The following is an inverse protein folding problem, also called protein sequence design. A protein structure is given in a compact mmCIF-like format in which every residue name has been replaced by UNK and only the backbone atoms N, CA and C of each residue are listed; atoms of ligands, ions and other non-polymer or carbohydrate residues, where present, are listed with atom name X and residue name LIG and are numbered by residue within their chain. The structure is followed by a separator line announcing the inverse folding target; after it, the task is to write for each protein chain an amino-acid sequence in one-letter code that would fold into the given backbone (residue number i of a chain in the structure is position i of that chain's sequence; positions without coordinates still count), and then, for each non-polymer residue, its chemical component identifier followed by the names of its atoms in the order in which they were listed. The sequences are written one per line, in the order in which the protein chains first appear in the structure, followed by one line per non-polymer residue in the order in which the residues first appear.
data_IF_675218833635
#
_entry.id   IF_675218833635
#
_cell.length_a   1.000
_cell.length_b   1.000
_cell.length_c   1.000
_cell.angle_alpha   90.00
_cell.angle_beta   90.00
_cell.angle_gamma   90.00
#
_symmetry.space_group_name_H-M   'P 1'
#
loop_
_entity.id
_entity.type
_entity.pdbx_description
1 polymer ?
#
# COMPACT_ATOMS: atom_id res chain seq x y z
N UNK A 1 17.24 4.96 -23.53
CA UNK A 1 17.51 5.73 -22.18
C UNK A 1 17.44 4.64 -21.33
N UNK A 2 18.04 4.31 -20.01
CA UNK A 2 17.15 3.77 -18.67
C UNK A 2 16.50 4.69 -18.34
N UNK A 3 15.03 4.35 -17.79
CA UNK A 3 14.27 4.66 -16.92
C UNK A 3 14.80 5.04 -15.61
N UNK A 4 14.46 6.36 -15.20
CA UNK A 4 14.49 6.67 -13.73
C UNK A 4 14.07 5.81 -12.29
N UNK A 5 14.29 5.43 -11.66
CA UNK A 5 13.78 5.10 -10.37
C UNK A 5 13.15 6.64 -9.89
N UNK A 6 11.93 6.06 -9.07
CA UNK A 6 10.82 6.55 -8.41
C UNK A 6 10.63 5.64 -6.98
N UNK A 7 11.33 6.44 -6.45
CA UNK A 7 10.85 5.26 -4.91
C UNK A 7 9.69 6.55 -3.98
N UNK A 8 9.04 5.15 -3.92
CA UNK A 8 7.15 5.13 -3.50
C UNK A 8 7.24 4.83 -2.10
N UNK A 9 6.54 5.59 -0.74
CA UNK A 9 6.33 5.20 0.25
C UNK A 9 4.56 4.72 0.31
N UNK A 10 4.09 4.04 1.19
CA UNK A 10 2.95 3.29 1.29
C UNK A 10 1.98 4.06 1.65
N UNK A 11 2.06 4.19 3.26
CA UNK A 11 1.24 4.74 4.21
C UNK A 11 1.61 6.01 4.23
N UNK A 12 0.02 6.81 4.35
CA UNK A 12 -0.02 8.62 4.04
C UNK A 12 0.67 9.24 2.60
N UNK A 13 0.62 8.19 1.68
CA UNK A 13 1.09 8.04 0.30
C UNK A 13 0.48 7.90 -0.53
N UNK A 14 0.44 6.53 -0.59
CA UNK A 14 -0.63 5.74 -1.52
C UNK A 14 -1.93 5.72 -0.84
N UNK A 15 -1.71 5.04 0.25
CA UNK A 15 -2.82 4.31 0.67
C UNK A 15 -3.05 4.85 2.53
N UNK A 16 -4.26 4.90 3.00
CA UNK A 16 -4.13 4.82 4.47
C UNK A 16 -4.61 3.33 5.24
N UNK A 17 -3.74 3.09 6.26
CA UNK A 17 -4.17 1.79 6.85
C UNK A 17 -4.59 2.34 8.52
N UNK A 18 -5.71 1.56 8.80
CA UNK A 18 -6.01 1.46 10.80
C UNK A 18 -5.85 -0.17 10.89
N UNK A 19 -5.76 -0.48 11.95
CA UNK A 19 -5.58 -1.86 12.42
C UNK A 19 -6.92 -1.68 13.61
N UNK A 20 -7.41 -3.18 13.88
CA UNK A 20 -8.52 -3.41 15.50
C UNK A 20 -7.81 -2.55 16.22
N UNK A 21 -9.07 -2.28 16.69
CA UNK A 21 -8.86 -0.87 17.98
C UNK A 21 -8.47 0.49 18.49
N UNK A 22 -8.28 0.43 17.05
CA UNK A 22 -7.61 2.30 16.69
C UNK A 22 -8.62 2.75 15.48
N UNK A 23 -9.65 3.38 16.69
CA UNK A 23 -10.45 4.72 15.79
C UNK A 23 -10.09 5.72 15.28
N UNK A 24 -9.94 5.79 13.91
CA UNK A 24 -9.41 6.86 13.68
C UNK A 24 -10.37 7.75 12.79
N UNK A 25 -10.51 9.19 13.62
CA UNK A 25 -11.36 10.19 12.81
C UNK A 25 -11.27 10.90 11.03
N UNK A 26 -10.57 10.34 10.69
CA UNK A 26 -10.39 11.01 9.55
C UNK A 26 -10.79 10.24 8.18
N UNK A 27 -11.53 8.95 8.65
CA UNK A 27 -12.18 8.44 7.64
C UNK A 27 -13.83 8.44 8.50
N UNK A 28 -14.47 8.91 7.71
CA UNK A 28 -15.96 9.17 7.97
C UNK A 28 -16.61 7.42 8.38
N UNK A 29 -17.24 7.74 9.37
CA UNK A 29 -18.01 6.58 9.83
C UNK A 29 -18.49 6.01 9.00
N UNK A 30 -18.57 4.32 8.73
CA UNK A 30 -19.66 3.25 7.73
C UNK A 30 -18.66 3.53 5.97
N UNK A 31 -17.37 4.33 6.09
CA UNK A 31 -16.86 4.08 4.34
C UNK A 31 -16.34 2.65 4.49
N UNK A 32 -16.25 1.61 4.03
CA UNK A 32 -15.57 0.40 3.75
C UNK A 32 -14.41 0.61 3.29
N UNK A 33 -13.50 -0.08 4.16
CA UNK A 33 -12.52 -0.27 3.27
C UNK A 33 -12.70 -0.53 1.83
N UNK A 34 -11.05 -0.21 1.23
CA UNK A 34 -11.03 -1.04 -0.16
C UNK A 34 -10.05 -2.24 -0.29
N UNK A 35 -9.72 -2.93 1.11
CA UNK A 35 -9.42 -3.98 1.29
C UNK A 35 -8.87 -4.12 2.34
N UNK A 36 -8.65 -5.28 2.99
CA UNK A 36 -7.84 -5.92 4.44
C UNK A 36 -6.85 -6.87 4.37
N UNK A 37 -6.11 -6.47 5.12
CA UNK A 37 -4.89 -7.45 5.19
C UNK A 37 -4.96 -7.95 6.98
N UNK A 38 -4.00 -9.47 6.55
CA UNK A 38 -4.49 -10.02 7.80
C UNK A 38 -2.77 -10.48 7.50
N UNK A 39 -2.37 -9.85 8.77
CA UNK A 39 -0.87 -10.08 9.25
C UNK A 39 -0.79 -10.59 10.74
N UNK A 40 0.40 -11.90 10.95
CA UNK A 40 0.60 -12.04 12.19
C UNK A 40 1.53 -11.39 13.14
N UNK A 41 1.45 -10.90 13.44
CA UNK A 41 2.67 -9.51 14.66
C UNK A 41 2.77 -10.36 16.01
N UNK A 42 4.17 -10.77 16.35
CA UNK A 42 3.93 -11.87 17.53
C UNK A 42 3.12 -12.51 18.02
N UNK A 43 2.79 -13.31 17.29
CA UNK A 43 1.94 -14.59 17.12
C UNK A 43 0.38 -13.87 17.28
N UNK A 44 -0.19 -12.86 17.18
CA UNK A 44 -1.28 -12.31 16.98
C UNK A 44 -1.83 -11.86 15.57
N UNK A 45 -2.68 -12.71 15.39
CA UNK A 45 -3.61 -12.01 14.15
C UNK A 45 -3.64 -10.46 13.94
N UNK A 46 -2.95 -9.60 13.15
CA UNK A 46 -3.93 -8.13 13.06
C UNK A 46 -4.81 -7.94 12.13
N UNK A 47 -5.52 -7.61 12.08
CA UNK A 47 -6.51 -6.98 10.69
C UNK A 47 -5.59 -5.06 10.66
N UNK A 48 -6.08 -5.30 9.29
CA UNK A 48 -5.39 -3.68 8.28
C UNK A 48 -6.61 -3.59 7.44
N UNK A 49 -7.50 -2.67 8.15
CA UNK A 49 -8.50 -1.76 7.42
C UNK A 49 -7.99 -0.76 5.94
N UNK A 50 -7.27 -0.98 5.25
CA UNK A 50 -6.62 -0.39 4.01
C UNK A 50 -7.87 0.48 3.03
N UNK A 51 -7.74 2.08 3.12
CA UNK A 51 -8.16 2.99 1.96
C UNK A 51 -7.14 2.80 1.13
N UNK A 52 -7.31 2.68 0.16
CA UNK A 52 -6.70 3.50 -1.38
C UNK A 52 -6.40 4.68 -1.24
N UNK A 53 -5.40 5.65 -1.86
CA UNK A 53 -5.86 6.96 -2.29
C UNK A 53 -6.37 6.92 -3.41
N UNK A 54 -7.16 8.00 -3.64
CA UNK A 54 -8.18 8.23 -5.05
C UNK A 54 -7.24 8.35 -6.04
N UNK A 55 -7.78 7.35 -7.33
CA UNK A 55 -6.97 7.33 -8.75
C UNK A 55 -5.34 6.52 -8.50
N UNK A 56 -5.06 6.10 -7.17
CA UNK A 56 -3.70 5.46 -6.97
C UNK A 56 -3.15 4.37 -8.26
N UNK A 57 -4.63 3.68 -8.93
CA UNK A 57 -4.27 2.68 -9.92
C UNK A 57 -4.10 3.33 -11.04
N UNK A 58 -4.66 4.36 -11.81
CA UNK A 58 -4.28 5.21 -12.44
C UNK A 58 -2.56 5.67 -12.49
N UNK A 59 -2.54 6.75 -11.26
CA UNK A 59 -1.15 6.77 -11.16
C UNK A 59 -0.20 5.87 -11.79
N UNK A 60 -0.52 4.65 -10.72
CA UNK A 60 0.68 3.50 -10.90
C UNK A 60 1.00 3.18 -12.32
N UNK A 61 -0.57 3.46 -12.74
CA UNK A 61 -0.45 2.72 -14.38
C UNK A 61 0.57 3.81 -15.07
N UNK A 62 0.39 4.90 -15.20
CA UNK A 62 1.03 6.10 -15.90
C UNK A 62 2.08 6.10 -15.71
N UNK A 63 2.63 6.31 -14.17
CA UNK A 63 4.45 6.32 -13.72
C UNK A 63 5.03 5.27 -14.11
N UNK A 64 4.58 4.49 -13.93
CA UNK A 64 5.06 3.04 -14.52
C UNK A 64 5.82 2.73 -15.80
N UNK A 65 4.78 3.43 -16.69
CA UNK A 65 5.33 3.62 -18.34
C UNK A 65 6.45 4.43 -18.21
N UNK A 66 6.86 5.13 -17.32
CA UNK A 66 7.80 6.70 -17.07
C UNK A 66 9.32 6.36 -16.31
N UNK A 67 8.65 4.69 -15.17
CA UNK A 67 9.96 5.15 -14.08
C UNK A 67 10.05 3.45 -13.88
N UNK A 68 11.08 2.91 -13.68
CA UNK A 68 11.57 1.78 -12.41
C UNK A 68 10.93 2.14 -10.91
N UNK A 69 9.54 1.43 -10.76
CA UNK A 69 9.34 1.68 -9.07
C UNK A 69 9.63 1.07 -8.46
N UNK A 70 10.33 1.54 -7.13
CA UNK A 70 10.61 0.76 -5.75
C UNK A 70 10.18 1.40 -4.92
N UNK A 71 9.14 0.46 -3.81
CA UNK A 71 8.80 0.77 -2.61
C UNK A 71 9.66 0.57 -1.54
N UNK A 72 9.48 1.99 -1.28
CA UNK A 72 10.51 2.21 0.12
C UNK A 72 9.58 2.37 0.83
N UNK A 73 9.50 1.64 2.26
CA UNK A 73 8.27 2.12 3.55
C UNK A 73 8.75 2.12 4.81
N UNK A 74 8.40 3.03 6.51
CA UNK A 74 8.79 2.36 7.73
C UNK A 74 8.24 1.49 8.09
N UNK A 75 7.04 0.79 7.19
CA UNK A 75 6.53 0.06 7.71
C UNK A 75 6.66 -1.93 7.83
N UNK A 76 6.30 -2.51 8.08
CA UNK A 76 6.48 -4.09 8.40
C UNK A 76 6.30 -4.41 7.10
N UNK A 77 7.61 -5.50 6.81
CA UNK A 77 8.20 -6.21 5.75
C UNK A 77 6.62 -6.67 5.18
N UNK A 78 6.09 -7.44 6.04
CA UNK A 78 4.97 -8.30 5.91
C UNK A 78 3.87 -7.38 5.77
N UNK A 79 3.57 -6.32 6.21
CA UNK A 79 2.69 -5.54 6.11
C UNK A 79 2.55 -5.02 4.59
N UNK A 80 4.00 -4.21 4.48
CA UNK A 80 3.97 -3.43 2.65
C UNK A 80 3.84 -4.43 2.15
N UNK A 81 4.38 -5.79 2.05
CA UNK A 81 4.51 -6.64 1.42
C UNK A 81 2.95 -6.92 0.67
N UNK A 82 2.26 -7.12 1.42
CA UNK A 82 0.55 -7.86 1.46
C UNK A 82 0.33 -6.34 0.42
N UNK A 83 0.28 -4.94 0.75
CA UNK A 83 -0.55 -4.03 0.46
C UNK A 83 0.12 -3.34 -0.90
N UNK A 84 1.25 -3.76 -1.14
CA UNK A 84 2.45 -3.42 -2.36
C UNK A 84 1.73 -5.30 -3.93
N UNK A 85 1.17 -5.98 -3.00
CA UNK A 85 1.06 -7.14 -3.86
C UNK A 85 -0.66 -6.48 -4.14
N UNK A 86 -1.65 -6.02 -3.22
CA UNK A 86 -3.02 -5.47 -3.75
C UNK A 86 -2.88 -4.39 -4.44
N UNK A 87 -2.30 -3.46 -4.76
CA UNK A 87 -1.58 -2.29 -5.16
C UNK A 87 -1.02 -2.87 -6.75
N UNK A 88 0.02 -3.94 -6.57
CA UNK A 88 0.29 -4.03 -8.33
C UNK A 88 -1.02 -4.88 -9.05
N UNK A 89 -1.39 -5.87 -8.48
CA UNK A 89 -2.63 -7.00 -9.10
C UNK A 89 -1.63 -7.71 -9.98
N UNK A 90 -0.71 -8.21 -9.76
CA UNK A 90 0.07 -8.85 -10.22
C UNK A 90 0.53 -8.70 -11.89
N UNK A 91 0.78 -7.20 -11.60
CA UNK A 91 1.28 -6.50 -13.38
C UNK A 91 2.82 -6.45 -12.83
N UNK A 92 3.04 -6.93 -11.69
CA UNK A 92 4.98 -6.69 -11.59
C UNK A 92 5.53 -5.17 -11.52
N UNK A 93 4.81 -4.49 -11.17
CA UNK A 93 5.33 -3.22 -11.19
C UNK A 93 5.94 -2.13 -9.78
N UNK A 94 5.30 -3.29 -9.12
CA UNK A 94 5.62 -3.27 -7.44
C UNK A 94 7.30 -4.20 -7.08
N UNK A 95 7.74 -4.81 -7.84
CA UNK A 95 8.42 -6.24 -7.46
C UNK A 95 9.65 -5.74 -6.57
N UNK A 96 10.40 -4.57 -6.70
CA UNK A 96 12.08 -4.21 -5.93
C UNK A 96 11.27 -3.60 -4.95
N UNK A 97 11.53 -3.82 -3.26
CA UNK A 97 10.88 -3.22 -2.14
C UNK A 97 11.91 -3.49 -1.50
N UNK A 98 12.17 -2.37 -0.15
CA UNK A 98 13.16 -2.17 0.72
C UNK A 98 12.78 -1.92 1.84
#
# INVERSE_FOLDING_TARGET
MRKKILVLDLDETLIHSHHDGVIRPMVKPGTPSDFTIKVTIDRHPVRFSVHARPHVDYFLSVVSEWFDLVVFTASMEVYGTHVADKLDRGRGILNRRY
#
